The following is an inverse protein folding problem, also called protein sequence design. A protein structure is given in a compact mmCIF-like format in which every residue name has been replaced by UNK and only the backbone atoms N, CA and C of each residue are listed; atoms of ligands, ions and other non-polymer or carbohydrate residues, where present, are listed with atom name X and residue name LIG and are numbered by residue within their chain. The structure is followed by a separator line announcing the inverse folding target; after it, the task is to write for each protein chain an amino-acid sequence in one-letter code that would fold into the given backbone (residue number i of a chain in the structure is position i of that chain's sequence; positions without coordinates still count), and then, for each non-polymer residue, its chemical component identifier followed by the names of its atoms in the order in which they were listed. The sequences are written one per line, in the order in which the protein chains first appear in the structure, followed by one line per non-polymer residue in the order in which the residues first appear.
data_IF_034470651632
#
_entry.id   IF_034470651632
#
_cell.length_a   1.000
_cell.length_b   1.000
_cell.length_c   1.000
_cell.angle_alpha   90.00
_cell.angle_beta   90.00
_cell.angle_gamma   90.00
#
_symmetry.space_group_name_H-M   'P 1'
#
loop_
_entity.id
_entity.type
_entity.pdbx_description
1 polymer ?
#
# COMPACT_ATOMS: atom_id res chain seq x y z
N UNK A 1 -15.26 0.31 0.07
CA UNK A 1 -14.01 0.94 0.33
C UNK A 1 -13.08 1.06 -0.81
N UNK A 2 -12.56 2.40 -1.37
CA UNK A 2 -11.92 1.89 -2.60
C UNK A 2 -10.64 2.03 -2.44
N UNK A 3 -10.05 0.54 -3.09
CA UNK A 3 -8.80 0.40 -2.74
C UNK A 3 -8.26 1.06 -3.74
N UNK A 4 -7.02 2.00 -4.18
CA UNK A 4 -6.36 2.81 -4.97
C UNK A 4 -5.22 1.78 -5.14
N UNK A 5 -5.03 1.48 -6.27
CA UNK A 5 -3.34 1.30 -6.76
C UNK A 5 -2.32 1.77 -7.07
N UNK A 6 -1.32 1.33 -6.58
CA UNK A 6 -0.15 1.93 -6.65
C UNK A 6 0.48 3.21 -7.83
N UNK A 7 0.18 4.33 -7.20
CA UNK A 7 0.56 5.12 -8.42
C UNK A 7 1.75 4.99 -9.99
N UNK A 8 3.30 4.44 -8.98
CA UNK A 8 3.79 3.72 -9.47
C UNK A 8 3.87 2.63 -10.57
N UNK A 9 3.42 1.28 -9.51
CA UNK A 9 3.91 -0.23 -10.66
C UNK A 9 2.49 -0.21 -10.63
N UNK A 10 1.27 0.18 -10.41
CA UNK A 10 -0.08 -0.43 -10.79
C UNK A 10 -0.59 -1.64 -10.54
N UNK A 11 0.15 -2.53 -10.19
CA UNK A 11 0.24 -3.87 -9.87
C UNK A 11 -0.82 -3.95 -8.51
N UNK A 12 0.42 -3.54 -7.70
CA UNK A 12 0.23 -3.52 -6.19
C UNK A 12 -0.97 -2.54 -5.53
N UNK A 13 -1.71 -2.68 -4.39
CA UNK A 13 -2.66 -1.72 -3.39
C UNK A 13 -1.52 -0.19 -2.93
N UNK A 14 -2.14 0.82 -3.17
CA UNK A 14 -1.61 1.94 -1.81
C UNK A 14 -1.54 1.45 -0.98
N UNK A 15 -0.83 1.51 0.32
CA UNK A 15 -1.05 1.47 1.32
C UNK A 15 -0.21 2.65 1.97
N UNK A 16 0.94 3.93 1.68
CA UNK A 16 1.48 4.96 2.02
C UNK A 16 0.66 5.87 1.05
N UNK A 17 0.34 7.17 2.12
CA UNK A 17 -0.11 8.30 0.61
C UNK A 17 0.73 9.25 1.53
N UNK A 18 1.25 9.94 0.47
CA UNK A 18 2.56 11.28 0.50
C UNK A 18 1.75 11.94 -0.37
N UNK A 19 1.85 13.35 0.32
CA UNK A 19 1.29 14.51 -0.22
C UNK A 19 2.19 15.13 -1.14
N UNK A 20 2.42 15.35 -1.80
CA UNK A 20 3.42 16.61 -3.01
C UNK A 20 2.80 17.54 -2.88
N UNK A 21 3.73 18.90 -3.07
CA UNK A 21 2.95 20.19 -3.53
C UNK A 21 3.72 20.25 -5.14
N UNK A 22 3.23 20.27 -6.35
CA UNK A 22 3.25 20.57 -7.28
C UNK A 22 2.50 21.58 -7.77
N UNK A 23 3.42 22.89 -8.36
CA UNK A 23 2.82 23.72 -9.11
C UNK A 23 1.68 24.62 -8.26
N UNK A 24 2.01 24.42 -6.38
CA UNK A 24 1.19 25.28 -5.79
C UNK A 24 0.02 24.06 -5.29
N UNK A 25 -0.26 23.30 -5.76
CA UNK A 25 -1.83 22.14 -5.74
C UNK A 25 -1.10 20.87 -4.84
N UNK A 26 -1.33 21.08 -3.42
CA UNK A 26 -0.89 19.77 -2.88
C UNK A 26 -1.57 18.35 -3.90
N UNK A 27 -0.83 17.54 -4.26
CA UNK A 27 -0.87 16.32 -4.96
C UNK A 27 -0.86 15.40 -3.77
N UNK A 28 -1.88 14.36 -3.40
CA UNK A 28 -1.71 12.99 -2.89
C UNK A 28 -1.68 11.84 -3.64
N UNK A 29 -0.35 11.22 -3.50
CA UNK A 29 0.18 10.30 -4.38
C UNK A 29 0.44 8.80 -3.59
N UNK A 30 -0.49 7.50 -4.20
CA UNK A 30 -0.37 6.67 -3.17
C UNK A 30 0.54 5.46 -3.71
N UNK A 31 1.36 5.23 -3.09
CA UNK A 31 2.62 3.76 -3.49
C UNK A 31 2.23 2.78 -2.37
N UNK A 32 2.58 1.43 -2.98
CA UNK A 32 2.48 0.00 -2.70
C UNK A 32 4.17 0.03 -1.60
N UNK A 33 3.87 -1.15 -0.18
CA UNK A 33 5.26 -0.94 0.21
C UNK A 33 6.39 -0.84 -0.33
N UNK A 34 6.55 -2.08 -1.05
CA UNK A 34 7.99 -1.61 -2.16
C UNK A 34 8.25 -0.43 -3.11
N UNK A 35 7.40 -0.37 -3.33
CA UNK A 35 7.56 1.20 -4.19
C UNK A 35 7.68 2.41 -3.43
N UNK A 36 7.02 2.39 -2.33
CA UNK A 36 7.49 3.65 -1.19
C UNK A 36 8.59 3.77 -0.60
N UNK A 37 9.28 2.30 -0.60
CA UNK A 37 10.80 1.19 -0.30
C UNK A 37 11.79 2.09 -0.98
N UNK A 38 11.66 1.89 -2.23
CA UNK A 38 12.66 1.82 -3.25
C UNK A 38 12.62 3.74 -3.55
N UNK A 39 11.13 4.62 -2.93
CA UNK A 39 11.76 6.16 -3.32
C UNK A 39 12.07 6.53 -2.06
N UNK A 40 12.35 6.06 -0.87
CA UNK A 40 12.76 6.17 0.17
C UNK A 40 12.25 7.19 1.11
N UNK A 41 10.72 6.81 0.71
CA UNK A 41 9.60 7.95 1.34
C UNK A 41 9.81 7.35 2.98
N UNK A 42 10.31 8.20 3.46
CA UNK A 42 10.88 8.94 4.88
C UNK A 42 10.01 8.29 5.68
N UNK A 43 8.46 8.31 6.04
CA UNK A 43 7.95 6.91 7.02
C UNK A 43 7.98 5.71 7.03
N UNK A 44 8.21 5.48 5.58
CA UNK A 44 8.60 3.59 5.52
C UNK A 44 9.99 3.65 6.18
N UNK A 45 10.76 4.28 6.23
CA UNK A 45 12.30 4.01 6.82
C UNK A 45 12.30 3.95 8.00
N UNK A 46 11.09 5.07 8.78
CA UNK A 46 11.27 5.23 10.12
C UNK A 46 10.27 3.87 10.28
N UNK A 47 9.40 3.38 9.67
CA UNK A 47 8.61 2.36 10.56
C UNK A 47 9.23 1.22 10.19
N UNK A 48 10.29 0.85 9.30
CA UNK A 48 11.50 -0.36 8.75
C UNK A 48 12.28 -0.07 10.40
N UNK A 49 12.88 0.99 10.64
CA UNK A 49 13.92 0.87 12.23
C UNK A 49 13.06 0.86 13.19
N UNK A 50 11.84 1.66 13.40
CA UNK A 50 11.08 1.44 14.74
C UNK A 50 10.51 0.23 14.83
N UNK A 51 10.21 -0.84 14.00
CA UNK A 51 10.18 -1.96 13.93
C UNK A 51 10.66 -3.19 14.28
N UNK A 52 12.47 -3.08 14.14
CA UNK A 52 13.71 -3.16 14.01
C UNK A 52 13.47 -4.81 12.57
N UNK A 53 12.51 -4.53 12.26
CA UNK A 53 12.48 -5.26 10.71
C UNK A 53 13.67 -5.19 9.79
N UNK A 54 14.02 -6.01 9.63
CA UNK A 54 15.22 -6.30 8.66
C UNK A 54 14.60 -6.02 6.77
N UNK A 55 15.13 -5.61 5.94
CA UNK A 55 14.39 -5.24 4.49
C UNK A 55 13.96 -6.52 4.13
N UNK A 56 14.39 -7.65 4.40
CA UNK A 56 13.95 -9.27 3.97
C UNK A 56 12.75 -9.73 4.38
N UNK A 57 12.66 -9.45 5.79
CA UNK A 57 11.53 -9.26 6.91
C UNK A 57 9.88 -8.54 6.46
N UNK A 58 10.53 -7.60 5.27
CA UNK A 58 9.59 -6.47 4.81
C UNK A 58 8.67 -7.09 3.62
N UNK A 59 9.81 -7.46 2.83
CA UNK A 59 9.65 -8.13 1.29
C UNK A 59 8.52 -9.09 2.24
N UNK A 60 8.81 -10.07 2.71
CA UNK A 60 8.10 -11.33 3.13
C UNK A 60 6.89 -10.91 3.53
N UNK A 61 6.57 -9.93 4.00
CA UNK A 61 5.08 -9.02 4.56
C UNK A 61 4.94 -8.53 3.64
N UNK A 62 5.17 -7.93 2.96
CA UNK A 62 4.67 -7.08 2.00
C UNK A 62 3.87 -8.26 0.50
N UNK A 63 4.33 -9.62 0.56
CA UNK A 63 3.79 -10.36 -0.92
C UNK A 63 3.02 -11.28 0.14
N UNK A 64 2.94 -11.53 1.77
CA UNK A 64 1.87 -12.08 2.26
C UNK A 64 0.69 -11.27 2.21
N UNK A 65 0.74 -10.40 2.55
CA UNK A 65 -0.04 -9.08 2.52
C UNK A 65 -0.75 -8.98 1.20
N UNK A 66 -0.21 -9.19 -0.16
CA UNK A 66 -0.25 -9.03 -1.45
C UNK A 66 -1.40 -10.47 -1.74
N UNK A 67 -1.04 -11.44 -1.29
CA UNK A 67 -1.50 -12.82 -1.33
C UNK A 67 -3.04 -13.11 -0.51
N UNK A 68 -2.90 -12.38 0.56
CA UNK A 68 -4.29 -12.31 1.73
C UNK A 68 -4.90 -10.80 0.58
N UNK A 69 -4.82 -9.92 0.12
CA UNK A 69 -5.81 -9.34 -0.83
C UNK A 69 -6.70 -9.54 -1.85
N UNK A 70 -6.36 -10.31 -3.04
CA UNK A 70 -7.05 -11.15 -3.97
C UNK A 70 -8.30 -11.96 -3.05
N UNK A 71 -8.18 -12.28 -2.12
CA UNK A 71 -9.25 -12.94 -1.36
C UNK A 71 -10.57 -11.91 -0.51
N UNK A 72 -10.06 -10.63 -0.62
CA UNK A 72 -10.68 -9.31 -0.15
C UNK A 72 -11.35 -8.86 -1.42
N UNK A 73 -10.93 -9.18 -2.67
CA UNK A 73 -11.50 -8.43 -4.21
C UNK A 73 -12.51 -9.61 -4.49
N UNK A 74 -12.75 -10.83 -3.83
CA UNK A 74 -13.92 -11.83 -4.91
C UNK A 74 -15.39 -11.80 -3.94
N UNK A 75 -14.90 -10.94 -2.70
CA UNK A 75 -16.73 -10.75 -2.41
C UNK A 75 -17.18 -9.62 -2.63
N UNK A 76 -17.72 -9.43 -3.99
CA UNK A 76 -18.28 -8.24 -4.62
C UNK A 76 -19.32 -8.61 -5.66
N UNK A 77 -19.54 -10.04 -5.47
CA UNK A 77 -21.32 -10.88 -5.76
C UNK A 77 -21.97 -11.71 -4.47
N UNK A 78 -22.79 -11.09 -4.16
CA UNK A 78 -24.29 -11.66 -3.70
C UNK A 78 -24.07 -11.73 -2.09
N UNK A 79 -24.71 -11.56 -1.37
CA UNK A 79 -25.78 -11.57 -0.79
C UNK A 79 -26.28 -10.03 0.34
N UNK A 80 -26.86 -9.79 -0.03
CA UNK A 80 -28.20 -8.86 0.72
C UNK A 80 -29.27 -9.96 1.09
N UNK A 81 -28.90 -10.55 2.23
CA UNK A 81 -30.12 -11.40 2.48
C UNK A 81 -29.99 -12.00 4.44
N UNK A 82 -30.32 -11.34 5.15
CA UNK A 82 -30.67 -12.06 6.68
C UNK A 82 -29.96 -11.87 7.38
N UNK A 83 -29.56 -11.17 8.49
CA UNK A 83 -30.15 -11.28 9.87
C UNK A 83 -30.03 -10.28 11.08
#
# INVERSE_FOLDING_TARGET
MLIKKCSRCKTRVAVIYVTKNEFGRAISEGYCLKCAKELGIKPVDDIIKRMGMSEEEFDAMSEEMSELMPQLDENEEENDEGR
#
